data_IF_984864713117
#
_entry.id   IF_984864713117
#
_cell.length_a   1.000
_cell.length_b   1.000
_cell.length_c   1.000
_cell.angle_alpha   90.00
_cell.angle_beta   90.00
_cell.angle_gamma   90.00
#
_symmetry.space_group_name_H-M   'P 1'
#
loop_
_entity.id
_entity.type
_entity.pdbx_description
1 polymer ?
2 water ?
#
# COMPACT_ATOMS: atom_id res chain seq x y z
N UNK A 14 -11.79 16.18 10.03
CA UNK A 14 -10.64 15.98 9.08
C UNK A 14 -11.04 15.22 7.83
N UNK A 15 -10.68 15.75 6.68
CA UNK A 15 -10.99 15.07 5.42
C UNK A 15 -10.23 13.73 5.36
N UNK A 16 -9.01 13.73 5.88
CA UNK A 16 -8.18 12.53 5.91
C UNK A 16 -8.88 11.45 6.76
N UNK A 17 -9.30 11.80 7.97
CA UNK A 17 -10.03 10.82 8.78
C UNK A 17 -11.25 10.30 8.01
N UNK A 18 -11.97 11.19 7.31
CA UNK A 18 -13.13 10.74 6.55
C UNK A 18 -12.77 9.69 5.49
N UNK A 19 -11.72 9.99 4.73
CA UNK A 19 -11.29 9.07 3.70
C UNK A 19 -10.70 7.77 4.32
N UNK A 20 -10.03 7.82 5.45
CA UNK A 20 -9.56 6.54 6.07
C UNK A 20 -10.85 5.73 6.42
N UNK A 21 -11.78 6.41 7.06
CA UNK A 21 -13.04 5.77 7.48
C UNK A 21 -13.85 5.22 6.32
N UNK A 22 -13.64 5.76 5.13
CA UNK A 22 -14.36 5.28 3.97
C UNK A 22 -13.99 3.79 3.65
N UNK A 23 -12.88 3.32 4.20
CA UNK A 23 -12.50 1.93 3.95
C UNK A 23 -13.47 1.05 4.73
N UNK A 24 -14.15 1.66 5.69
CA UNK A 24 -15.16 0.93 6.43
C UNK A 24 -16.51 1.20 5.82
N UNK A 25 -16.80 2.48 5.54
CA UNK A 25 -18.13 2.81 5.03
C UNK A 25 -18.47 2.67 3.56
N UNK A 26 -17.49 2.75 2.69
CA UNK A 26 -17.78 2.73 1.28
C UNK A 26 -17.16 1.61 0.46
N UNK A 27 -16.36 0.80 1.11
CA UNK A 27 -15.64 -0.25 0.38
C UNK A 27 -16.54 -1.27 -0.30
N UNK A 28 -17.57 -1.73 0.41
CA UNK A 28 -18.46 -2.71 -0.19
C UNK A 28 -19.15 -2.17 -1.42
N UNK A 29 -19.58 -0.92 -1.34
CA UNK A 29 -20.21 -0.31 -2.49
C UNK A 29 -19.27 -0.22 -3.68
N UNK A 30 -18.04 0.20 -3.41
CA UNK A 30 -17.06 0.34 -4.44
C UNK A 30 -16.79 -1.07 -5.01
N UNK A 31 -16.62 -2.03 -4.11
CA UNK A 31 -16.34 -3.40 -4.54
C UNK A 31 -17.44 -3.92 -5.48
N UNK A 32 -18.69 -3.72 -5.06
CA UNK A 32 -19.82 -4.26 -5.82
C UNK A 32 -20.12 -3.51 -7.08
N UNK A 33 -19.92 -2.20 -7.06
CA UNK A 33 -20.24 -1.47 -8.26
C UNK A 33 -19.14 -1.39 -9.31
N UNK A 34 -17.90 -1.41 -8.88
CA UNK A 34 -16.81 -1.31 -9.82
C UNK A 34 -15.98 -2.61 -9.93
N UNK A 35 -15.54 -3.15 -8.80
CA UNK A 35 -14.66 -4.35 -8.87
C UNK A 35 -15.36 -5.57 -9.53
N UNK A 36 -16.50 -5.94 -8.97
CA UNK A 36 -17.26 -7.06 -9.50
C UNK A 36 -17.66 -6.91 -10.94
N UNK A 37 -17.55 -5.73 -11.53
CA UNK A 37 -17.96 -5.58 -12.95
C UNK A 37 -16.77 -5.48 -13.88
N UNK A 38 -15.58 -5.50 -13.29
CA UNK A 38 -14.34 -5.38 -14.02
C UNK A 38 -14.12 -6.44 -15.12
N UNK A 39 -14.55 -7.68 -14.94
CA UNK A 39 -14.27 -8.61 -16.03
C UNK A 39 -15.08 -8.37 -17.32
N UNK A 40 -16.23 -7.71 -17.21
CA UNK A 40 -17.06 -7.41 -18.39
C UNK A 40 -16.64 -6.09 -19.11
N UNK A 47 -6.94 -5.51 -20.95
CA UNK A 47 -5.75 -6.00 -20.26
C UNK A 47 -5.46 -7.48 -20.49
N UNK A 52 1.37 -9.81 -21.06
CA UNK A 52 2.66 -10.17 -21.66
C UNK A 52 3.66 -10.90 -20.78
N UNK A 53 4.76 -11.20 -21.45
CA UNK A 53 5.91 -11.87 -20.89
C UNK A 53 6.31 -11.22 -19.56
N UNK A 54 6.64 -9.91 -19.64
CA UNK A 54 7.10 -9.16 -18.48
C UNK A 54 6.13 -8.00 -18.25
N UNK A 55 5.75 -7.77 -17.00
CA UNK A 55 4.83 -6.67 -16.74
C UNK A 55 5.47 -5.75 -15.72
N UNK A 56 5.51 -4.46 -16.06
CA UNK A 56 6.08 -3.46 -15.17
C UNK A 56 4.96 -2.71 -14.40
N UNK A 57 5.31 -2.25 -13.18
CA UNK A 57 4.39 -1.48 -12.33
C UNK A 57 5.24 -0.27 -11.98
N UNK A 58 4.78 0.93 -12.37
CA UNK A 58 5.66 2.11 -12.24
C UNK A 58 4.93 3.25 -11.53
N UNK A 59 5.54 3.86 -10.52
CA UNK A 59 4.82 4.93 -9.84
C UNK A 59 5.72 5.64 -8.85
N UNK A 60 5.19 6.66 -8.13
CA UNK A 60 5.96 7.44 -7.16
C UNK A 60 5.30 7.48 -5.79
N UNK A 61 6.13 7.43 -4.75
CA UNK A 61 5.63 7.55 -3.36
C UNK A 61 4.65 6.43 -3.04
N UNK A 62 3.48 6.78 -2.47
CA UNK A 62 2.47 5.74 -2.18
C UNK A 62 2.15 4.93 -3.42
N UNK A 63 2.20 5.56 -4.61
CA UNK A 63 1.86 4.81 -5.82
C UNK A 63 3.00 3.83 -6.21
N UNK A 64 4.20 4.14 -5.76
CA UNK A 64 5.28 3.18 -6.01
C UNK A 64 5.04 2.06 -5.04
N UNK A 65 4.67 2.39 -3.80
CA UNK A 65 4.41 1.30 -2.85
C UNK A 65 3.29 0.39 -3.31
N UNK A 66 2.30 0.97 -3.98
CA UNK A 66 1.16 0.26 -4.49
C UNK A 66 1.67 -0.66 -5.62
N UNK A 67 2.50 -0.10 -6.51
CA UNK A 67 3.09 -0.84 -7.65
C UNK A 67 3.92 -2.02 -7.14
N UNK A 68 4.69 -1.80 -6.08
CA UNK A 68 5.49 -2.88 -5.52
C UNK A 68 4.58 -3.99 -4.99
N UNK A 69 3.57 -3.61 -4.19
CA UNK A 69 2.66 -4.59 -3.62
C UNK A 69 1.95 -5.42 -4.69
N UNK A 70 1.41 -4.76 -5.73
CA UNK A 70 0.71 -5.55 -6.73
C UNK A 70 1.68 -6.37 -7.60
N UNK A 71 2.91 -5.88 -7.81
CA UNK A 71 3.89 -6.63 -8.63
C UNK A 71 4.13 -8.03 -7.98
N UNK A 72 4.23 -8.06 -6.66
CA UNK A 72 4.45 -9.39 -6.00
C UNK A 72 3.23 -10.28 -6.31
N UNK A 73 2.03 -9.73 -6.10
CA UNK A 73 0.82 -10.53 -6.30
C UNK A 73 0.63 -11.02 -7.74
N UNK A 74 0.89 -10.15 -8.70
CA UNK A 74 0.80 -10.58 -10.11
C UNK A 74 1.74 -11.72 -10.46
N UNK A 75 2.97 -11.61 -10.01
CA UNK A 75 3.93 -12.67 -10.26
C UNK A 75 3.43 -13.94 -9.55
N UNK A 76 2.90 -13.79 -8.36
CA UNK A 76 2.42 -14.94 -7.57
C UNK A 76 1.24 -15.65 -8.23
N UNK A 77 0.24 -14.90 -8.64
CA UNK A 77 -0.93 -15.57 -9.20
C UNK A 77 -0.92 -15.78 -10.69
N UNK A 78 -0.19 -14.97 -11.46
CA UNK A 78 -0.16 -15.18 -12.91
C UNK A 78 1.13 -15.86 -13.40
N UNK A 79 2.10 -16.03 -12.51
CA UNK A 79 3.37 -16.64 -12.83
C UNK A 79 4.07 -15.97 -13.99
N UNK A 80 4.14 -14.64 -13.99
CA UNK A 80 4.80 -13.91 -15.06
C UNK A 80 5.86 -13.07 -14.39
N UNK A 81 6.88 -12.67 -15.13
CA UNK A 81 7.94 -11.88 -14.55
C UNK A 81 7.38 -10.44 -14.32
N UNK A 82 7.61 -9.87 -13.14
CA UNK A 82 7.17 -8.45 -12.90
C UNK A 82 8.29 -7.61 -12.35
N UNK A 83 8.22 -6.29 -12.49
CA UNK A 83 9.23 -5.39 -11.93
C UNK A 83 8.41 -4.17 -11.45
N UNK A 84 8.75 -3.67 -10.27
CA UNK A 84 8.10 -2.43 -9.74
C UNK A 84 9.29 -1.44 -9.83
N UNK A 85 9.04 -0.24 -10.39
CA UNK A 85 10.13 0.73 -10.57
C UNK A 85 9.65 2.13 -10.22
N UNK A 86 10.47 2.87 -9.45
CA UNK A 86 10.05 4.25 -9.11
C UNK A 86 10.00 4.98 -10.46
N UNK A 87 8.98 5.81 -10.71
CA UNK A 87 8.89 6.39 -12.04
C UNK A 87 10.04 7.26 -12.48
N UNK A 88 10.70 7.92 -11.54
CA UNK A 88 11.85 8.75 -11.90
C UNK A 88 12.95 7.94 -12.59
N UNK A 89 13.17 6.69 -12.16
CA UNK A 89 14.20 5.88 -12.81
C UNK A 89 13.86 5.56 -14.27
N UNK A 90 12.57 5.42 -14.56
CA UNK A 90 12.16 5.14 -15.92
C UNK A 90 12.24 6.46 -16.72
N UNK A 91 11.66 7.49 -16.13
CA UNK A 91 11.63 8.81 -16.80
C UNK A 91 13.00 9.27 -17.25
N UNK A 92 14.03 9.04 -16.43
CA UNK A 92 15.36 9.47 -16.81
C UNK A 92 16.24 8.34 -17.41
N UNK A 93 15.60 7.23 -17.72
CA UNK A 93 16.19 6.06 -18.36
C UNK A 93 17.46 5.59 -17.63
N UNK A 94 17.30 5.46 -16.32
CA UNK A 94 18.39 4.99 -15.49
C UNK A 94 18.23 3.53 -15.12
N UNK A 95 17.11 2.94 -15.53
CA UNK A 95 16.85 1.53 -15.28
C UNK A 95 17.68 0.60 -16.19
N UNK A 96 17.99 -0.59 -15.70
CA UNK A 96 18.74 -1.52 -16.56
C UNK A 96 17.76 -1.73 -17.77
N UNK A 97 18.28 -1.85 -19.00
CA UNK A 97 17.39 -1.99 -20.18
C UNK A 97 16.16 -2.91 -20.02
N UNK A 98 15.07 -2.60 -20.73
CA UNK A 98 13.87 -3.44 -20.66
C UNK A 98 13.87 -4.54 -21.71
N UNK A 99 12.89 -5.42 -21.59
CA UNK A 99 12.74 -6.48 -22.57
C UNK A 99 12.35 -5.76 -23.87
N UNK A 100 12.27 -6.51 -24.96
CA UNK A 100 11.95 -5.92 -26.24
C UNK A 100 10.51 -5.38 -26.35
N UNK A 101 9.62 -5.87 -25.50
CA UNK A 101 8.22 -5.43 -25.55
C UNK A 101 7.62 -5.82 -24.22
N UNK A 102 6.49 -5.21 -23.87
CA UNK A 102 5.86 -5.58 -22.63
C UNK A 102 4.62 -4.75 -22.35
N UNK A 103 4.16 -4.83 -21.12
CA UNK A 103 2.97 -4.10 -20.67
C UNK A 103 3.42 -3.36 -19.40
N UNK A 104 2.99 -2.11 -19.21
CA UNK A 104 3.40 -1.34 -18.03
C UNK A 104 2.18 -0.67 -17.40
N UNK A 105 2.02 -0.86 -16.10
CA UNK A 105 0.93 -0.20 -15.39
C UNK A 105 1.62 1.05 -14.80
N UNK A 106 1.09 2.22 -15.14
CA UNK A 106 1.62 3.52 -14.64
C UNK A 106 0.61 4.09 -13.60
N UNK A 107 1.06 4.44 -12.40
CA UNK A 107 0.18 4.90 -11.35
C UNK A 107 0.41 6.37 -11.00
N UNK A 108 -0.66 7.14 -10.99
CA UNK A 108 -0.55 8.56 -10.54
C UNK A 108 -2.01 8.90 -10.19
N UNK A 109 -2.27 9.04 -8.92
CA UNK A 109 -3.62 9.33 -8.42
C UNK A 109 -4.19 10.57 -9.14
N UNK A 110 -3.44 11.68 -9.11
CA UNK A 110 -3.96 12.93 -9.76
C UNK A 110 -3.83 12.84 -11.28
N UNK A 111 -2.98 11.90 -11.73
CA UNK A 111 -2.77 11.70 -13.16
C UNK A 111 -1.85 12.74 -13.82
N UNK A 112 -1.29 13.63 -13.03
CA UNK A 112 -0.46 14.67 -13.63
C UNK A 112 0.99 14.69 -13.10
N UNK A 113 1.35 13.64 -12.36
CA UNK A 113 2.71 13.50 -11.79
C UNK A 113 3.73 13.50 -12.93
N UNK A 114 4.58 14.54 -12.94
CA UNK A 114 5.53 14.69 -14.04
C UNK A 114 6.36 13.46 -14.37
N UNK A 115 6.93 12.85 -13.33
CA UNK A 115 7.77 11.67 -13.52
C UNK A 115 7.00 10.51 -14.17
N UNK A 116 5.70 10.39 -13.86
CA UNK A 116 4.91 9.27 -14.39
C UNK A 116 4.60 9.54 -15.84
N UNK A 117 4.35 10.83 -16.17
CA UNK A 117 4.09 11.17 -17.56
C UNK A 117 5.37 11.02 -18.40
N UNK A 118 6.51 11.37 -17.80
CA UNK A 118 7.75 11.19 -18.56
C UNK A 118 7.99 9.70 -18.77
N UNK A 119 7.74 8.93 -17.71
CA UNK A 119 7.92 7.46 -17.83
C UNK A 119 7.01 6.87 -18.90
N UNK A 120 5.75 7.34 -18.94
CA UNK A 120 4.80 6.88 -19.91
C UNK A 120 5.34 7.12 -21.31
N UNK A 121 5.89 8.31 -21.54
CA UNK A 121 6.43 8.61 -22.85
C UNK A 121 7.65 7.70 -23.23
N UNK A 122 8.56 7.56 -22.30
CA UNK A 122 9.72 6.69 -22.50
C UNK A 122 9.24 5.25 -22.80
N UNK A 123 8.29 4.74 -22.03
CA UNK A 123 7.87 3.34 -22.22
C UNK A 123 7.18 3.16 -23.55
N UNK A 124 6.37 4.16 -23.93
CA UNK A 124 5.66 4.06 -25.20
C UNK A 124 6.64 4.08 -26.35
N UNK A 125 7.68 4.88 -26.24
CA UNK A 125 8.69 4.95 -27.29
C UNK A 125 9.56 3.70 -27.32
N UNK A 126 9.49 2.89 -26.27
CA UNK A 126 10.23 1.63 -26.20
C UNK A 126 9.33 0.41 -26.45
N UNK A 127 8.25 0.59 -27.18
CA UNK A 127 7.37 -0.55 -27.49
C UNK A 127 6.70 -1.21 -26.29
N UNK A 128 6.43 -0.44 -25.25
CA UNK A 128 5.67 -1.02 -24.14
C UNK A 128 4.29 -0.36 -24.19
N UNK A 129 3.22 -1.14 -24.08
CA UNK A 129 1.88 -0.56 -24.04
C UNK A 129 1.61 -0.16 -22.57
N UNK A 130 1.06 1.04 -22.37
CA UNK A 130 0.83 1.53 -21.03
C UNK A 130 -0.60 1.60 -20.57
N UNK A 131 -0.79 1.22 -19.30
CA UNK A 131 -2.08 1.27 -18.68
C UNK A 131 -2.04 2.42 -17.69
N UNK A 132 -2.98 3.38 -17.82
CA UNK A 132 -2.95 4.52 -16.95
C UNK A 132 -3.84 4.43 -15.74
N UNK A 133 -3.28 4.14 -14.57
CA UNK A 133 -4.13 4.04 -13.38
C UNK A 133 -4.20 5.41 -12.71
N UNK A 134 -5.42 5.99 -12.59
CA UNK A 134 -5.52 7.30 -11.96
C UNK A 134 -6.96 7.46 -11.48
N UNK A 135 -7.23 8.45 -10.61
CA UNK A 135 -8.63 8.64 -10.23
C UNK A 135 -9.18 9.88 -10.95
N UNK A 136 -8.38 10.47 -11.84
CA UNK A 136 -8.79 11.71 -12.53
C UNK A 136 -8.96 11.51 -14.04
N UNK A 137 -10.21 11.44 -14.51
CA UNK A 137 -10.49 11.18 -15.92
C UNK A 137 -10.02 12.21 -16.94
N UNK A 138 -9.75 13.44 -16.49
CA UNK A 138 -9.32 14.47 -17.41
C UNK A 138 -7.81 14.70 -17.32
N UNK A 139 -7.11 13.85 -16.54
CA UNK A 139 -5.68 14.06 -16.36
C UNK A 139 -4.87 13.65 -17.57
N UNK A 140 -3.64 14.15 -17.61
CA UNK A 140 -2.76 13.83 -18.70
C UNK A 140 -2.55 12.28 -18.76
N UNK A 141 -2.41 11.62 -17.60
CA UNK A 141 -2.24 10.13 -17.68
C UNK A 141 -3.48 9.46 -18.32
N UNK A 142 -4.67 9.96 -17.99
CA UNK A 142 -5.88 9.39 -18.56
C UNK A 142 -5.88 9.60 -20.07
N UNK A 143 -5.35 10.73 -20.49
CA UNK A 143 -5.35 11.06 -21.91
C UNK A 143 -4.13 10.59 -22.70
N UNK A 144 -3.00 10.33 -22.02
CA UNK A 144 -1.75 9.93 -22.71
C UNK A 144 -1.33 8.47 -22.62
N UNK A 145 -1.97 7.72 -21.74
CA UNK A 145 -1.63 6.31 -21.62
C UNK A 145 -2.37 5.60 -22.75
N UNK A 146 -1.90 4.42 -23.14
CA UNK A 146 -2.54 3.65 -24.17
C UNK A 146 -3.91 3.11 -23.75
N UNK A 147 -4.03 2.74 -22.48
CA UNK A 147 -5.24 2.11 -21.93
C UNK A 147 -5.51 2.73 -20.57
N UNK A 148 -6.29 3.81 -20.55
CA UNK A 148 -6.57 4.43 -19.27
C UNK A 148 -7.52 3.60 -18.44
N UNK A 149 -7.36 3.64 -17.13
CA UNK A 149 -8.21 2.89 -16.22
C UNK A 149 -8.46 3.87 -15.11
N UNK A 150 -9.52 4.65 -15.24
CA UNK A 150 -9.84 5.63 -14.25
C UNK A 150 -10.71 5.01 -13.15
N UNK A 151 -10.28 5.14 -11.90
CA UNK A 151 -11.02 4.58 -10.76
C UNK A 151 -12.03 5.56 -10.24
N UNK A 152 -13.25 5.09 -10.00
CA UNK A 152 -14.31 5.95 -9.50
C UNK A 152 -14.17 6.09 -8.01
N UNK A 153 -13.11 6.76 -7.60
CA UNK A 153 -12.82 6.92 -6.18
C UNK A 153 -12.59 8.41 -5.92
N UNK A 154 -13.28 8.96 -4.93
CA UNK A 154 -13.02 10.38 -4.61
C UNK A 154 -12.11 10.46 -3.44
N UNK A 155 -10.89 10.93 -3.65
CA UNK A 155 -9.99 11.06 -2.55
C UNK A 155 -9.31 12.44 -2.76
N UNK A 156 -9.54 13.29 -1.76
CA UNK A 156 -9.10 14.70 -1.69
C UNK A 156 -7.89 15.03 -0.88
N UNK A 157 -7.66 14.29 0.19
CA UNK A 157 -6.58 14.63 1.06
C UNK A 157 -5.24 14.49 0.40
N UNK A 158 -4.25 15.19 0.98
CA UNK A 158 -2.86 15.12 0.51
C UNK A 158 -2.39 13.66 0.63
N UNK A 159 -2.58 13.06 1.80
CA UNK A 159 -2.14 11.69 2.00
C UNK A 159 -3.09 10.67 1.41
N UNK A 160 -2.53 9.72 0.66
CA UNK A 160 -3.34 8.67 0.08
C UNK A 160 -3.73 7.70 1.18
N UNK A 161 -5.02 7.31 1.19
CA UNK A 161 -5.50 6.39 2.19
C UNK A 161 -6.29 5.31 1.46
N UNK A 162 -7.58 5.56 1.31
CA UNK A 162 -8.48 4.60 0.66
C UNK A 162 -8.14 4.28 -0.79
N UNK A 163 -7.52 5.22 -1.50
CA UNK A 163 -7.20 4.95 -2.91
C UNK A 163 -6.16 3.82 -3.01
N UNK A 164 -5.27 3.72 -2.05
CA UNK A 164 -4.25 2.65 -2.12
C UNK A 164 -5.01 1.29 -2.01
N UNK A 165 -5.82 1.19 -0.98
CA UNK A 165 -6.56 -0.06 -0.72
C UNK A 165 -7.49 -0.39 -1.84
N UNK A 166 -8.29 0.58 -2.30
CA UNK A 166 -9.19 0.27 -3.37
C UNK A 166 -8.56 -0.05 -4.71
N UNK A 167 -7.46 0.60 -5.07
CA UNK A 167 -6.85 0.28 -6.35
C UNK A 167 -6.17 -1.12 -6.16
N UNK A 168 -5.57 -1.34 -5.01
CA UNK A 168 -4.89 -2.64 -4.76
C UNK A 168 -5.94 -3.79 -4.84
N UNK A 169 -7.05 -3.61 -4.16
CA UNK A 169 -8.12 -4.60 -4.21
C UNK A 169 -8.51 -4.85 -5.65
N UNK A 170 -8.71 -3.78 -6.42
CA UNK A 170 -9.13 -3.98 -7.80
C UNK A 170 -8.14 -4.76 -8.66
N UNK A 171 -6.85 -4.46 -8.54
CA UNK A 171 -5.87 -5.10 -9.37
C UNK A 171 -5.63 -6.53 -8.86
N UNK A 172 -5.71 -6.78 -7.55
CA UNK A 172 -5.52 -8.19 -7.09
C UNK A 172 -6.68 -9.01 -7.68
N UNK A 173 -7.89 -8.48 -7.53
CA UNK A 173 -9.08 -9.18 -8.08
C UNK A 173 -8.95 -9.42 -9.56
N UNK A 174 -8.53 -8.40 -10.30
CA UNK A 174 -8.32 -8.53 -11.74
C UNK A 174 -7.28 -9.63 -12.10
N UNK A 175 -6.19 -9.69 -11.34
CA UNK A 175 -5.20 -10.71 -11.63
C UNK A 175 -5.79 -12.12 -11.46
N UNK A 176 -6.52 -12.30 -10.37
CA UNK A 176 -7.09 -13.63 -10.15
C UNK A 176 -8.11 -13.95 -11.25
N UNK A 177 -8.89 -12.97 -11.65
CA UNK A 177 -9.88 -13.25 -12.73
C UNK A 177 -9.15 -13.66 -14.01
N UNK A 178 -8.04 -13.01 -14.30
CA UNK A 178 -7.32 -13.34 -15.53
C UNK A 178 -6.73 -14.77 -15.42
N UNK A 179 -6.30 -15.12 -14.22
CA UNK A 179 -5.70 -16.45 -14.00
C UNK A 179 -6.73 -17.56 -13.98
N UNK A 180 -7.99 -17.20 -13.78
CA UNK A 180 -9.03 -18.20 -13.63
C UNK A 180 -9.15 -18.71 -12.18
N UNK A 181 -8.59 -17.96 -11.22
CA UNK A 181 -8.68 -18.29 -9.79
C UNK A 181 -9.97 -17.81 -9.18
N UNK A 182 -10.40 -18.46 -8.11
CA UNK A 182 -11.65 -18.07 -7.45
C UNK A 182 -11.47 -16.73 -6.75
N UNK A 183 -12.45 -15.84 -6.88
CA UNK A 183 -12.30 -14.56 -6.20
C UNK A 183 -13.27 -14.47 -5.04
N UNK A 184 -13.90 -15.59 -4.69
CA UNK A 184 -14.86 -15.47 -3.61
C UNK A 184 -14.33 -14.92 -2.29
N UNK A 185 -13.07 -15.16 -1.91
CA UNK A 185 -12.60 -14.63 -0.67
C UNK A 185 -12.51 -13.08 -0.60
N UNK A 186 -12.48 -12.43 -1.74
CA UNK A 186 -12.41 -10.95 -1.70
C UNK A 186 -13.75 -10.40 -1.14
N UNK A 187 -14.88 -11.06 -1.47
CA UNK A 187 -16.19 -10.60 -0.90
C UNK A 187 -16.15 -10.73 0.60
N UNK A 188 -15.59 -11.85 1.06
CA UNK A 188 -15.51 -12.05 2.50
C UNK A 188 -14.62 -10.99 3.13
N UNK A 189 -13.46 -10.71 2.55
CA UNK A 189 -12.58 -9.71 3.19
C UNK A 189 -13.20 -8.32 3.15
N UNK A 190 -13.80 -7.98 2.01
CA UNK A 190 -14.48 -6.68 1.95
C UNK A 190 -15.58 -6.58 3.02
N UNK A 191 -16.32 -7.68 3.23
CA UNK A 191 -17.39 -7.68 4.22
C UNK A 191 -16.91 -7.52 5.62
N UNK A 192 -15.65 -7.94 5.84
CA UNK A 192 -14.98 -7.88 7.13
C UNK A 192 -14.38 -6.51 7.47
N UNK A 193 -14.28 -5.62 6.48
CA UNK A 193 -13.58 -4.34 6.69
C UNK A 193 -14.13 -3.45 7.83
N UNK A 194 -15.48 -3.38 8.00
CA UNK A 194 -15.94 -2.51 9.11
C UNK A 194 -15.47 -2.98 10.47
N UNK A 195 -15.65 -4.29 10.75
CA UNK A 195 -15.20 -4.82 12.02
C UNK A 195 -13.67 -4.70 12.14
N UNK A 196 -12.98 -4.96 11.03
CA UNK A 196 -11.50 -4.87 11.04
C UNK A 196 -11.08 -3.46 11.45
N UNK A 197 -11.76 -2.50 10.88
CA UNK A 197 -11.49 -1.08 11.14
C UNK A 197 -11.75 -0.74 12.61
N UNK A 198 -12.92 -1.15 13.11
CA UNK A 198 -13.27 -0.86 14.50
C UNK A 198 -12.32 -1.52 15.48
N UNK A 199 -11.91 -2.78 15.23
CA UNK A 199 -10.98 -3.43 16.12
C UNK A 199 -9.65 -2.65 16.08
N UNK A 200 -9.25 -2.28 14.86
CA UNK A 200 -7.97 -1.57 14.67
C UNK A 200 -8.01 -0.27 15.48
N UNK A 201 -9.06 0.50 15.29
CA UNK A 201 -9.17 1.77 16.00
C UNK A 201 -9.05 1.63 17.49
N UNK A 202 -9.79 0.65 18.04
CA UNK A 202 -9.79 0.45 19.48
C UNK A 202 -8.50 -0.13 20.05
N UNK A 203 -7.87 -1.04 19.31
CA UNK A 203 -6.61 -1.62 19.74
C UNK A 203 -5.52 -0.52 19.75
N UNK A 204 -5.49 0.32 18.72
CA UNK A 204 -4.45 1.35 18.63
C UNK A 204 -4.71 2.48 19.66
N UNK A 205 -5.97 2.71 19.99
CA UNK A 205 -6.28 3.73 21.01
C UNK A 205 -5.61 3.39 22.38
N UNK A 206 -5.35 2.11 22.64
CA UNK A 206 -4.75 1.66 23.90
C UNK A 206 -3.25 1.83 23.98
N UNK A 207 -2.62 2.15 22.85
CA UNK A 207 -1.18 2.34 22.85
C UNK A 207 -0.88 3.74 23.42
N UNK A 208 0.13 3.80 24.28
CA UNK A 208 0.56 5.06 24.87
C UNK A 208 1.41 5.75 23.80
N UNK A 209 0.73 6.41 22.86
CA UNK A 209 1.39 7.06 21.73
C UNK A 209 2.45 8.09 22.04
N UNK A 210 2.16 8.97 23.00
CA UNK A 210 3.12 10.02 23.36
C UNK A 210 4.45 9.41 23.78
N UNK A 211 4.45 8.14 24.17
CA UNK A 211 5.69 7.49 24.57
C UNK A 211 6.38 6.68 23.45
N UNK A 212 5.88 6.78 22.22
CA UNK A 212 6.54 6.02 21.11
C UNK A 212 6.82 6.99 19.98
N UNK A 213 8.09 7.09 19.61
CA UNK A 213 8.45 7.99 18.53
C UNK A 213 9.30 7.33 17.44
N UNK A 214 9.28 6.01 17.40
CA UNK A 214 10.04 5.23 16.39
C UNK A 214 9.11 4.10 15.98
N UNK A 215 8.59 4.18 14.74
CA UNK A 215 7.67 3.14 14.25
C UNK A 215 8.40 2.23 13.24
N UNK A 216 8.20 0.92 13.37
CA UNK A 216 8.84 -0.07 12.50
C UNK A 216 7.70 -0.95 11.96
N UNK A 217 7.65 -1.15 10.63
CA UNK A 217 6.62 -1.95 9.98
C UNK A 217 7.28 -3.17 9.34
N UNK A 218 6.87 -4.38 9.76
CA UNK A 218 7.52 -5.59 9.27
C UNK A 218 6.55 -6.46 8.51
N UNK A 219 6.98 -6.99 7.38
CA UNK A 219 6.09 -7.91 6.63
C UNK A 219 6.87 -8.48 5.45
N UNK A 220 6.49 -9.67 4.99
CA UNK A 220 7.16 -10.25 3.83
C UNK A 220 6.37 -10.12 2.53
N UNK A 221 7.12 -10.08 1.42
CA UNK A 221 6.55 -10.05 0.08
C UNK A 221 5.47 -8.99 -0.04
N UNK A 222 4.25 -9.35 -0.46
CA UNK A 222 3.20 -8.33 -0.54
C UNK A 222 3.07 -7.53 0.78
N UNK A 223 3.28 -8.20 1.92
CA UNK A 223 3.16 -7.50 3.23
C UNK A 223 4.32 -6.54 3.51
N UNK A 224 5.43 -6.71 2.78
CA UNK A 224 6.54 -5.74 2.87
C UNK A 224 6.05 -4.49 2.15
N UNK A 225 5.43 -4.64 0.98
CA UNK A 225 4.89 -3.48 0.28
C UNK A 225 3.87 -2.75 1.19
N UNK A 226 3.05 -3.54 1.91
CA UNK A 226 2.06 -2.95 2.82
C UNK A 226 2.83 -2.20 3.91
N UNK A 227 3.96 -2.78 4.34
CA UNK A 227 4.81 -2.17 5.39
C UNK A 227 5.46 -0.87 4.90
N UNK A 228 5.91 -0.84 3.65
CA UNK A 228 6.51 0.39 3.14
C UNK A 228 5.48 1.50 3.11
N UNK A 229 4.28 1.16 2.64
CA UNK A 229 3.20 2.12 2.57
C UNK A 229 2.82 2.54 4.03
N UNK A 230 2.84 1.57 4.96
CA UNK A 230 2.49 1.93 6.36
C UNK A 230 3.48 3.00 6.91
N UNK A 231 4.76 2.79 6.68
CA UNK A 231 5.73 3.76 7.17
C UNK A 231 5.51 5.11 6.56
N UNK A 232 5.17 5.15 5.28
CA UNK A 232 4.99 6.43 4.64
C UNK A 232 3.78 7.18 5.22
N UNK A 233 2.72 6.44 5.55
CA UNK A 233 1.55 7.11 6.14
C UNK A 233 1.92 7.77 7.46
N UNK A 234 2.71 7.10 8.28
CA UNK A 234 3.05 7.70 9.56
C UNK A 234 4.06 8.80 9.43
N UNK A 235 4.85 8.74 8.36
CA UNK A 235 5.81 9.81 8.16
C UNK A 235 5.05 11.04 7.74
N UNK A 236 4.20 10.91 6.73
CA UNK A 236 3.47 12.03 6.25
C UNK A 236 2.44 12.59 7.22
N UNK A 237 1.65 11.71 7.84
CA UNK A 237 0.57 12.21 8.70
C UNK A 237 0.98 12.77 10.02
N UNK A 238 1.93 12.08 10.64
CA UNK A 238 2.32 12.39 12.00
C UNK A 238 3.72 12.86 12.25
N UNK A 239 4.55 12.92 11.20
CA UNK A 239 5.94 13.29 11.33
C UNK A 239 6.76 12.41 12.26
N UNK A 240 6.54 11.11 12.23
CA UNK A 240 7.26 10.22 13.09
C UNK A 240 8.18 9.44 12.19
N UNK A 241 9.43 9.28 12.66
CA UNK A 241 10.43 8.53 11.94
C UNK A 241 9.86 7.09 11.88
N UNK A 242 9.68 6.58 10.67
CA UNK A 242 9.14 5.24 10.49
C UNK A 242 9.93 4.53 9.40
N UNK A 243 10.00 3.23 9.51
CA UNK A 243 10.75 2.45 8.54
C UNK A 243 10.14 1.06 8.37
N UNK A 244 10.43 0.46 7.22
CA UNK A 244 9.88 -0.87 6.94
C UNK A 244 10.96 -1.88 6.55
N UNK A 245 10.78 -3.17 6.91
CA UNK A 245 11.71 -4.20 6.54
C UNK A 245 10.93 -5.49 6.30
N UNK A 246 11.57 -6.40 5.56
CA UNK A 246 10.99 -7.75 5.39
C UNK A 246 11.17 -8.33 6.83
N UNK A 247 10.18 -9.07 7.30
CA UNK A 247 10.15 -9.45 8.72
C UNK A 247 11.41 -9.89 9.44
N UNK A 248 12.01 -10.97 8.96
CA UNK A 248 13.20 -11.50 9.61
C UNK A 248 14.44 -10.67 9.35
N UNK A 249 14.34 -9.70 8.40
CA UNK A 249 15.54 -8.88 8.10
C UNK A 249 15.83 -7.98 9.26
N UNK A 250 14.80 -7.73 10.06
CA UNK A 250 14.94 -6.79 11.16
C UNK A 250 16.05 -7.18 12.16
N UNK A 251 16.38 -8.46 12.27
CA UNK A 251 17.42 -8.83 13.20
C UNK A 251 18.80 -8.52 12.68
N UNK A 252 18.92 -8.36 11.34
CA UNK A 252 20.23 -8.22 10.75
C UNK A 252 20.74 -6.84 10.72
N UNK A 253 20.69 -6.21 11.88
CA UNK A 253 21.18 -4.85 11.97
C UNK A 253 20.25 -3.79 12.44
N UNK A 254 19.09 -3.65 11.78
CA UNK A 254 18.10 -2.63 12.12
C UNK A 254 17.67 -2.63 13.59
N UNK A 255 17.66 -3.78 14.23
CA UNK A 255 17.13 -3.79 15.62
C UNK A 255 18.11 -3.12 16.61
N UNK A 256 19.27 -2.73 16.11
CA UNK A 256 20.20 -2.02 16.99
C UNK A 256 19.51 -0.77 17.54
N UNK A 257 18.56 -0.18 16.80
CA UNK A 257 17.90 1.03 17.25
C UNK A 257 16.82 0.82 18.28
N UNK A 258 16.49 -0.45 18.52
CA UNK A 258 15.34 -0.66 19.42
C UNK A 258 15.58 -0.24 20.88
N UNK A 259 14.59 0.45 21.40
CA UNK A 259 14.57 0.86 22.82
C UNK A 259 13.14 1.24 23.17
N UNK A 260 12.87 1.48 24.46
CA UNK A 260 11.54 1.84 24.86
C UNK A 260 11.22 3.00 23.95
N UNK A 261 10.03 3.01 23.38
CA UNK A 261 9.67 4.08 22.48
C UNK A 261 9.53 3.53 21.06
N UNK A 262 10.10 2.36 20.80
CA UNK A 262 9.97 1.77 19.47
C UNK A 262 8.65 1.00 19.43
N UNK A 263 7.86 1.23 18.40
CA UNK A 263 6.57 0.55 18.21
C UNK A 263 6.69 -0.27 16.91
N UNK A 264 6.42 -1.58 16.98
CA UNK A 264 6.54 -2.44 15.81
C UNK A 264 5.16 -2.97 15.38
N UNK A 265 4.80 -2.87 14.09
CA UNK A 265 3.54 -3.43 13.61
C UNK A 265 4.03 -4.52 12.70
N UNK A 266 3.70 -5.75 13.05
CA UNK A 266 4.15 -6.91 12.33
C UNK A 266 2.98 -7.55 11.58
N UNK A 267 3.15 -7.70 10.26
CA UNK A 267 2.08 -8.32 9.41
C UNK A 267 2.29 -9.83 9.43
N UNK A 268 1.41 -10.55 10.13
CA UNK A 268 1.56 -12.03 10.19
C UNK A 268 1.28 -12.72 8.84
N UNK A 269 1.98 -13.81 8.50
CA UNK A 269 1.69 -14.50 7.23
C UNK A 269 1.47 -15.99 7.55
N UNK A 270 0.73 -16.66 6.67
CA UNK A 270 0.36 -18.07 6.88
C UNK A 270 1.54 -18.93 7.26
N UNK A 271 1.35 -19.73 8.30
CA UNK A 271 2.38 -20.66 8.71
C UNK A 271 3.58 -20.22 9.53
N UNK A 272 3.74 -18.91 9.77
CA UNK A 272 4.90 -18.40 10.49
C UNK A 272 4.66 -17.90 11.87
N UNK A 273 3.59 -18.37 12.50
CA UNK A 273 3.32 -17.90 13.82
C UNK A 273 4.52 -18.15 14.78
N UNK A 274 5.16 -19.30 14.65
CA UNK A 274 6.28 -19.59 15.52
C UNK A 274 7.44 -18.59 15.40
N UNK A 275 7.83 -18.32 14.15
CA UNK A 275 8.91 -17.38 13.95
C UNK A 275 8.50 -15.97 14.38
N UNK A 276 7.24 -15.60 14.15
CA UNK A 276 6.74 -14.28 14.48
C UNK A 276 6.67 -14.09 15.98
N UNK A 277 6.20 -15.11 16.67
CA UNK A 277 6.12 -14.96 18.11
C UNK A 277 7.52 -14.87 18.72
N UNK A 278 8.46 -15.64 18.19
CA UNK A 278 9.83 -15.62 18.70
C UNK A 278 10.42 -14.23 18.49
N UNK A 279 10.19 -13.64 17.32
CA UNK A 279 10.74 -12.28 17.05
C UNK A 279 10.07 -11.23 17.98
N UNK A 280 8.75 -11.34 18.14
CA UNK A 280 8.03 -10.44 19.01
C UNK A 280 8.65 -10.47 20.42
N UNK A 281 8.84 -11.67 20.97
CA UNK A 281 9.38 -11.75 22.35
C UNK A 281 10.78 -11.13 22.40
N UNK A 282 11.55 -11.36 21.35
CA UNK A 282 12.91 -10.81 21.30
C UNK A 282 12.87 -9.27 21.29
N UNK A 283 12.08 -8.67 20.39
CA UNK A 283 11.99 -7.24 20.36
C UNK A 283 11.44 -6.67 21.66
N UNK A 284 10.48 -7.39 22.26
CA UNK A 284 9.89 -6.93 23.51
C UNK A 284 10.96 -6.88 24.61
N UNK A 285 11.84 -7.86 24.62
CA UNK A 285 12.88 -7.90 25.63
C UNK A 285 13.90 -6.79 25.46
N UNK A 286 13.86 -6.11 24.30
CA UNK A 286 14.78 -5.03 24.04
C UNK A 286 14.09 -3.72 24.29
N UNK A 287 12.79 -3.76 24.65
CA UNK A 287 12.10 -2.52 24.92
C UNK A 287 10.99 -2.11 23.98
N UNK A 288 10.84 -2.80 22.87
CA UNK A 288 9.78 -2.40 21.95
C UNK A 288 8.37 -2.81 22.37
N UNK A 289 7.41 -2.10 21.85
CA UNK A 289 6.00 -2.44 22.02
C UNK A 289 5.73 -3.12 20.65
N UNK A 290 5.18 -4.33 20.66
CA UNK A 290 4.90 -5.03 19.39
C UNK A 290 3.45 -5.33 19.25
N UNK A 291 2.93 -5.02 18.06
CA UNK A 291 1.54 -5.25 17.72
C UNK A 291 1.50 -6.16 16.47
N UNK A 292 0.75 -7.27 16.55
CA UNK A 292 0.63 -8.13 15.37
C UNK A 292 -0.68 -7.93 14.65
N UNK A 293 -0.60 -7.84 13.32
CA UNK A 293 -1.79 -7.69 12.50
C UNK A 293 -1.98 -9.04 11.81
N UNK A 294 -3.12 -9.67 12.01
CA UNK A 294 -3.35 -10.99 11.40
C UNK A 294 -3.97 -11.96 12.45
N UNK A 295 -4.47 -13.10 11.95
CA UNK A 295 -5.08 -14.07 12.84
C UNK A 295 -4.04 -14.55 13.81
N UNK A 296 -4.42 -14.64 15.09
CA UNK A 296 -3.49 -15.07 16.09
C UNK A 296 -2.71 -13.88 16.65
N UNK A 297 -3.05 -12.68 16.17
CA UNK A 297 -2.39 -11.48 16.66
C UNK A 297 -3.35 -10.53 17.32
N UNK A 298 -2.91 -9.29 17.52
CA UNK A 298 -3.69 -8.25 18.16
C UNK A 298 -4.86 -7.71 17.37
N UNK A 299 -4.73 -7.68 16.06
CA UNK A 299 -5.81 -7.22 15.17
C UNK A 299 -5.98 -8.36 14.15
N UNK A 300 -6.98 -9.21 14.36
CA UNK A 300 -7.23 -10.34 13.47
C UNK A 300 -7.68 -9.94 12.09
N UNK A 301 -7.13 -10.67 11.12
CA UNK A 301 -7.52 -10.56 9.71
C UNK A 301 -6.80 -11.72 9.04
N UNK A 302 -7.34 -12.24 7.94
CA UNK A 302 -6.73 -13.38 7.25
C UNK A 302 -5.23 -13.20 7.01
N UNK A 303 -4.46 -14.27 7.16
CA UNK A 303 -3.01 -14.19 6.94
C UNK A 303 -2.66 -14.57 5.51
N UNK A 304 -3.69 -14.68 4.68
CA UNK A 304 -3.46 -15.01 3.27
C UNK A 304 -3.16 -13.69 2.56
N UNK A 305 -2.44 -13.79 1.46
CA UNK A 305 -1.99 -12.61 0.69
C UNK A 305 -3.11 -11.68 0.24
N UNK A 306 -4.29 -12.24 -0.01
CA UNK A 306 -5.43 -11.43 -0.45
C UNK A 306 -5.78 -10.31 0.55
N UNK A 307 -5.45 -10.48 1.83
CA UNK A 307 -5.79 -9.44 2.81
C UNK A 307 -4.92 -8.16 2.63
N UNK A 308 -3.97 -8.19 1.71
CA UNK A 308 -3.08 -7.04 1.52
C UNK A 308 -3.83 -5.73 1.34
N UNK A 309 -4.98 -5.76 0.66
CA UNK A 309 -5.72 -4.52 0.42
C UNK A 309 -6.34 -3.86 1.68
N UNK A 310 -6.39 -4.60 2.79
CA UNK A 310 -6.88 -4.03 4.03
C UNK A 310 -5.71 -3.72 4.99
N UNK A 311 -4.53 -4.30 4.76
CA UNK A 311 -3.52 -4.20 5.79
C UNK A 311 -2.77 -2.91 6.06
N UNK A 312 -3.02 -1.89 5.26
CA UNK A 312 -2.40 -0.58 5.61
C UNK A 312 -3.38 0.22 6.52
N UNK A 313 -4.58 -0.26 6.71
CA UNK A 313 -5.54 0.45 7.55
C UNK A 313 -5.02 0.67 8.99
N UNK A 314 -4.48 -0.35 9.63
CA UNK A 314 -3.98 -0.12 10.98
C UNK A 314 -2.93 1.03 11.01
N UNK A 315 -1.99 1.03 10.05
CA UNK A 315 -0.98 2.11 10.04
C UNK A 315 -1.56 3.49 9.71
N UNK A 316 -2.61 3.55 8.88
CA UNK A 316 -3.25 4.86 8.59
C UNK A 316 -3.90 5.37 9.90
N UNK A 317 -4.49 4.46 10.68
CA UNK A 317 -5.10 4.83 11.96
C UNK A 317 -4.01 5.22 12.96
N UNK A 318 -2.89 4.51 12.96
CA UNK A 318 -1.79 4.85 13.84
C UNK A 318 -1.32 6.26 13.45
N UNK A 319 -1.18 6.51 12.15
CA UNK A 319 -0.67 7.81 11.73
C UNK A 319 -1.61 8.91 12.22
N UNK A 320 -2.90 8.69 12.00
CA UNK A 320 -3.90 9.69 12.38
C UNK A 320 -3.87 9.95 13.90
N UNK A 321 -3.99 8.89 14.66
CA UNK A 321 -4.00 9.05 16.10
C UNK A 321 -2.71 9.65 16.61
N UNK A 322 -1.58 9.29 16.00
CA UNK A 322 -0.31 9.84 16.47
C UNK A 322 -0.23 11.32 16.17
N UNK A 323 -0.79 11.75 15.05
CA UNK A 323 -0.73 13.16 14.73
C UNK A 323 -1.53 13.95 15.78
N UNK A 324 -2.71 13.43 16.14
CA UNK A 324 -3.58 14.10 17.11
C UNK A 324 -2.81 14.22 18.40
N UNK A 325 -2.15 13.13 18.75
CA UNK A 325 -1.32 13.00 19.92
C UNK A 325 -0.25 14.10 20.01
N UNK A 326 0.36 14.42 18.87
CA UNK A 326 1.41 15.43 18.78
C UNK A 326 0.77 16.82 18.67
N UNK A 327 -0.53 16.86 18.38
CA UNK A 327 -1.23 18.10 18.23
C UNK A 327 -0.95 18.69 16.86
N UNK A 328 -0.83 17.84 15.84
CA UNK A 328 -0.60 18.42 14.53
C UNK A 328 -1.70 17.90 13.64
N UNK A 329 -1.91 18.54 12.51
CA UNK A 329 -2.97 18.11 11.61
C UNK A 329 -2.48 17.13 10.57
N UNK A 330 -3.07 15.93 10.52
CA UNK A 330 -2.58 15.02 9.48
C UNK A 330 -3.00 15.47 8.09
N UNK A 331 -3.92 16.42 7.97
CA UNK A 331 -4.32 16.90 6.65
C UNK A 331 -3.34 17.99 6.08
N UNK A 332 -2.39 18.44 6.88
CA UNK A 332 -1.43 19.50 6.44
C UNK A 332 0.00 19.07 6.66
N UNK A 333 0.42 18.01 5.99
CA UNK A 333 1.82 17.61 6.21
C UNK A 333 2.74 18.74 5.67
N UNK A 334 3.80 19.07 6.39
CA UNK A 334 4.69 20.13 5.91
C UNK A 334 5.23 19.78 4.53
N UNK A 335 5.42 20.79 3.69
CA UNK A 335 6.02 20.68 2.34
C UNK A 335 5.42 19.85 1.20
N UNK A 336 4.42 19.02 1.51
CA UNK A 336 3.82 18.16 0.49
C UNK A 336 2.80 18.78 -0.44
N UNK A 337 2.74 18.25 -1.67
CA UNK A 337 1.81 18.69 -2.70
C UNK A 337 1.07 17.49 -3.28
N UNK A 338 -0.20 17.62 -3.65
CA UNK A 338 -0.89 16.43 -4.20
C UNK A 338 -0.22 15.97 -5.49
N UNK A 339 0.03 16.91 -6.40
CA UNK A 339 0.68 16.57 -7.65
C UNK A 339 2.12 17.06 -7.59
N UNK A 340 3.07 16.13 -7.68
CA UNK A 340 4.50 16.49 -7.66
C UNK A 340 4.94 16.74 -9.12
N UNK A 341 5.32 17.98 -9.40
CA UNK A 341 5.68 18.45 -10.75
C UNK A 341 7.08 19.02 -10.84
N UNK A 342 7.90 18.47 -11.75
CA UNK A 342 9.29 18.93 -11.91
C UNK A 342 9.42 20.00 -13.01
#
# INVERSE_FOLDING_TARGET
XGSDKIHHHHHHXSKTLKEITDQKNELKKFFENFVLNLEKTEIFSEIQKNLTDEVLFVGCGSSYNLALTISYYFERVLKIRTKAIPAGEVAFQKIPDLEERGLAFLFSRTGNTTEVLLANDVLKKRNHRTIGITIEEESRLAKESDLPLVFPVREEAIVMTKSFSMILLSLMFLADKIAGNSTERFSELVGYSPEFFDISWKVIEKIDLKEHDHFVFLGMSEFFGVSLESALKCIEMSLTFSEAYSTLEYRHGPKALVKKGTLVFMQKVSGMDEQEKRLRKELESLGATVLEVGEGGDIPVSNDWKSAFLRTVPAQILGYQKAISRGISPDKPPHLEKTVVL
#
